data_IF_832699724912
#
_entry.id   IF_832699724912
#
_cell.length_a   1.000
_cell.length_b   1.000
_cell.length_c   1.000
_cell.angle_alpha   90.00
_cell.angle_beta   90.00
_cell.angle_gamma   90.00
#
_symmetry.space_group_name_H-M   'P 1'
#
loop_
_entity.id
_entity.type
_entity.pdbx_description
1 polymer ?
#
# COMPACT_ATOMS: atom_id res chain seq x y z
N UNK A 1 -33.91 -55.26 41.39
CA UNK A 1 -33.37 -55.01 40.30
C UNK A 1 -33.21 -54.40 39.56
N UNK A 2 -34.72 -53.69 38.88
CA UNK A 2 -35.26 -53.01 38.06
C UNK A 2 -34.89 -51.60 38.25
N UNK A 3 -34.78 -50.92 39.13
CA UNK A 3 -34.49 -49.50 39.32
C UNK A 3 -33.05 -48.93 38.55
N UNK A 4 -31.82 -49.84 38.79
CA UNK A 4 -30.59 -49.72 38.62
C UNK A 4 -30.49 -49.78 37.13
N UNK A 5 -31.02 -50.90 36.10
CA UNK A 5 -30.97 -50.92 34.97
C UNK A 5 -31.42 -49.75 33.96
N UNK A 6 -32.44 -48.77 34.59
CA UNK A 6 -32.94 -47.41 33.53
C UNK A 6 -31.68 -46.43 34.32
N UNK A 7 -31.17 -46.79 35.41
CA UNK A 7 -30.39 -45.52 35.78
C UNK A 7 -28.49 -45.11 34.99
N UNK A 8 -28.21 -46.33 35.01
CA UNK A 8 -27.23 -46.76 33.65
C UNK A 8 -27.88 -46.53 31.88
N UNK A 9 -28.54 -46.84 32.19
CA UNK A 9 -29.22 -46.68 30.75
C UNK A 9 -29.65 -44.90 30.34
N UNK A 10 -29.80 -44.27 31.16
CA UNK A 10 -29.60 -42.71 30.74
C UNK A 10 -28.54 -41.97 31.16
N UNK A 11 -27.08 -42.37 32.09
CA UNK A 11 -26.10 -42.46 31.73
C UNK A 11 -25.30 -42.63 30.55
N UNK A 12 -25.82 -43.89 29.82
CA UNK A 12 -25.06 -44.56 28.98
C UNK A 12 -25.56 -43.65 27.27
N UNK A 13 -26.72 -43.11 27.83
CA UNK A 13 -27.67 -41.89 26.31
C UNK A 13 -27.01 -40.45 26.83
N UNK A 14 -26.75 -40.12 27.75
CA UNK A 14 -25.81 -38.49 28.17
C UNK A 14 -24.74 -39.35 27.21
N UNK A 15 -23.91 -40.53 27.48
CA UNK A 15 -22.47 -40.59 27.31
C UNK A 15 -22.51 -40.88 25.79
N UNK A 16 -23.71 -40.82 25.08
CA UNK A 16 -23.51 -41.19 23.56
C UNK A 16 -23.80 -39.42 23.02
N UNK A 17 -24.84 -38.49 24.30
CA UNK A 17 -24.83 -37.71 23.39
C UNK A 17 -23.60 -36.61 23.43
N UNK A 18 -22.81 -36.77 24.36
CA UNK A 18 -21.27 -36.38 24.55
C UNK A 18 -20.58 -36.37 23.59
N UNK A 19 -21.22 -37.06 22.11
CA UNK A 19 -19.87 -37.27 20.87
C UNK A 19 -20.42 -36.37 19.85
N UNK A 20 -20.77 -35.23 20.25
CA UNK A 20 -20.78 -33.79 19.09
C UNK A 20 -19.44 -33.57 19.24
N UNK A 21 -19.01 -34.12 18.02
CA UNK A 21 -17.94 -34.11 17.82
C UNK A 21 -17.46 -32.28 17.35
N UNK A 22 -16.78 -31.60 18.35
CA UNK A 22 -16.56 -30.28 18.34
C UNK A 22 -16.16 -30.37 16.74
N UNK A 23 -16.98 -29.42 15.82
CA UNK A 23 -16.04 -28.26 14.43
C UNK A 23 -15.40 -27.46 15.26
N UNK A 24 -13.86 -27.96 15.06
CA UNK A 24 -13.30 -27.09 15.38
C UNK A 24 -13.44 -25.46 14.04
N UNK A 25 -13.51 -24.21 14.42
CA UNK A 25 -13.38 -23.51 13.26
C UNK A 25 -12.04 -23.76 12.57
N UNK A 26 -12.26 -24.12 11.05
CA UNK A 26 -11.40 -23.89 10.31
C UNK A 26 -10.11 -22.64 10.52
N UNK A 27 -9.41 -22.70 9.98
CA UNK A 27 -8.37 -21.32 10.50
C UNK A 27 -8.71 -20.11 9.13
N UNK A 28 -9.07 -19.13 9.27
CA UNK A 28 -9.81 -18.02 8.60
C UNK A 28 -8.53 -18.20 7.04
N UNK A 29 -7.36 -18.58 7.28
CA UNK A 29 -6.19 -18.68 6.54
C UNK A 29 -6.39 -20.16 5.46
N UNK A 30 -6.90 -20.84 5.78
CA UNK A 30 -6.78 -22.17 5.33
C UNK A 30 -8.05 -22.41 4.09
N UNK A 31 -8.72 -21.17 3.88
CA UNK A 31 -9.74 -21.03 2.68
C UNK A 31 -9.04 -19.66 1.88
N UNK A 32 -7.48 -19.60 1.88
CA UNK A 32 -6.97 -18.88 0.95
C UNK A 32 -5.77 -18.88 0.22
N UNK A 33 -5.03 -18.72 -0.94
CA UNK A 33 -3.80 -18.98 -0.84
C UNK A 33 -2.77 -17.93 -1.01
N UNK A 34 -2.47 -18.30 0.53
CA UNK A 34 -1.56 -17.02 0.77
C UNK A 34 0.29 -17.22 0.91
N UNK A 35 0.66 -16.10 -0.11
CA UNK A 35 1.97 -16.07 -0.58
C UNK A 35 2.78 -15.48 -0.03
N UNK A 36 4.08 -15.67 1.12
CA UNK A 36 5.39 -14.71 1.66
C UNK A 36 5.87 -14.13 0.77
N UNK A 37 6.01 -13.01 -0.01
CA UNK A 37 7.32 -12.70 -0.25
C UNK A 37 8.03 -11.48 1.01
N UNK A 38 9.46 -12.28 0.67
CA UNK A 38 10.63 -11.44 1.10
C UNK A 38 11.56 -10.87 0.22
N UNK A 39 12.72 -10.60 0.52
CA UNK A 39 13.90 -10.15 -0.11
C UNK A 39 14.71 -11.09 -1.15
N UNK A 40 14.56 -12.39 -0.98
CA UNK A 40 15.01 -13.78 -2.07
C UNK A 40 13.53 -13.90 -3.01
N UNK A 41 12.94 -13.07 -3.14
CA UNK A 41 11.61 -13.68 -4.26
C UNK A 41 12.01 -12.02 -5.12
N UNK A 42 12.21 -11.19 -4.70
CA UNK A 42 12.93 -10.09 -5.21
C UNK A 42 12.65 -8.68 -5.10
N UNK A 43 11.78 -8.55 -3.82
CA UNK A 43 11.75 -7.39 -3.20
C UNK A 43 12.88 -6.90 -2.18
N UNK A 44 13.46 -5.39 -2.62
CA UNK A 44 14.20 -4.99 -2.20
C UNK A 44 14.56 -4.62 -0.48
N UNK A 45 13.64 -4.89 0.33
CA UNK A 45 13.89 -5.00 1.93
C UNK A 45 12.31 -5.32 2.44
N UNK A 46 12.80 -6.13 3.55
CA UNK A 46 11.72 -6.14 4.48
C UNK A 46 11.04 -5.42 5.10
N UNK A 47 11.63 -4.13 5.49
CA UNK A 47 10.94 -3.06 6.15
C UNK A 47 9.83 -2.61 5.40
N UNK A 48 8.34 -2.56 5.13
CA UNK A 48 7.38 -1.45 4.35
C UNK A 48 6.88 -1.09 5.19
N UNK A 49 6.51 0.43 4.19
CA UNK A 49 6.26 1.79 4.73
C UNK A 49 4.93 1.88 4.59
N UNK A 50 4.34 1.27 3.33
CA UNK A 50 3.50 1.43 2.60
C UNK A 50 3.10 0.33 1.42
N UNK A 51 1.37 -0.04 1.20
CA UNK A 51 1.48 -1.01 0.05
C UNK A 51 0.00 -0.28 -0.60
N UNK A 52 0.69 0.27 -1.80
CA UNK A 52 -0.44 0.69 -2.66
C UNK A 52 -1.03 -0.18 -4.15
N UNK A 53 -2.54 -0.04 -4.54
CA UNK A 53 -2.53 -0.57 -5.72
C UNK A 53 -2.99 0.30 -6.79
N UNK A 54 -2.55 0.26 -7.99
CA UNK A 54 -2.36 1.14 -9.16
C UNK A 54 -3.82 0.93 -9.78
N UNK A 55 -4.38 1.90 -10.29
CA UNK A 55 -5.71 1.72 -11.12
C UNK A 55 -5.28 0.44 -12.33
N UNK A 56 -4.19 0.17 -12.77
CA UNK A 56 -3.36 -0.74 -13.30
C UNK A 56 -3.56 -1.79 -12.99
N UNK A 57 -3.82 -1.92 -11.66
CA UNK A 57 -3.74 -3.45 -10.99
C UNK A 57 -2.22 -3.77 -10.18
N UNK A 58 -1.08 -3.12 -10.58
CA UNK A 58 -0.07 -3.24 -10.12
C UNK A 58 -0.30 -3.02 -8.26
N UNK A 59 1.08 -3.95 -7.97
CA UNK A 59 1.17 -3.33 -6.33
C UNK A 59 2.13 -2.45 -6.13
N UNK A 60 2.24 -1.41 -5.53
CA UNK A 60 3.81 -0.51 -5.55
C UNK A 60 3.92 -0.33 -3.91
N UNK A 61 5.15 -1.38 -3.74
CA UNK A 61 5.48 -1.45 -2.29
C UNK A 61 6.28 -0.17 -1.61
N UNK A 62 6.33 0.28 -0.91
CA UNK A 62 7.28 1.09 -0.39
C UNK A 62 7.95 1.02 0.71
N UNK A 63 9.47 0.71 0.93
CA UNK A 63 10.04 0.29 1.53
C UNK A 63 11.37 1.30 2.12
N UNK A 64 11.17 0.68 3.56
CA UNK A 64 12.41 1.63 4.79
C UNK A 64 13.98 0.82 4.34
N UNK A 65 14.21 1.82 2.75
CA UNK A 65 15.97 1.42 3.03
C UNK A 65 16.20 0.46 1.39
N UNK A 66 15.09 0.25 1.11
CA UNK A 66 15.21 0.04 -0.33
C UNK A 66 14.82 0.27 -1.67
N UNK A 67 13.96 1.47 -1.84
CA UNK A 67 13.56 2.33 -2.39
C UNK A 67 11.67 1.44 -2.79
N UNK A 68 11.81 2.02 -3.89
CA UNK A 68 9.94 1.44 -4.29
C UNK A 68 10.09 0.26 -5.00
N UNK A 69 8.85 -1.01 -4.79
CA UNK A 69 9.27 -1.77 -5.62
C UNK A 69 7.81 -1.91 -6.06
N UNK A 70 7.25 -1.94 -7.55
CA UNK A 70 6.35 -2.23 -8.44
C UNK A 70 6.06 -4.19 -8.67
N UNK A 71 5.28 -4.87 -8.81
CA UNK A 71 4.57 -6.09 -8.51
C UNK A 71 3.76 -6.10 -9.37
N UNK A 72 3.75 -7.31 -10.11
CA UNK A 72 2.77 -7.54 -11.03
C UNK A 72 1.72 -9.00 -10.80
N UNK A 73 2.88 -9.60 -9.28
CA UNK A 73 2.21 -10.69 -9.13
C UNK A 73 2.90 -12.06 -9.30
N UNK A 74 4.15 -11.75 -10.05
CA UNK A 74 5.10 -12.62 -10.51
C UNK A 74 6.25 -12.22 -10.37
N UNK A 75 6.90 -11.01 -10.86
CA UNK A 75 7.80 -10.42 -11.18
C UNK A 75 7.72 -8.99 -10.23
N UNK A 76 8.84 -8.37 -9.91
CA UNK A 76 9.74 -6.96 -9.30
C UNK A 76 10.07 -6.08 -9.95
N UNK A 77 10.19 -5.22 -10.07
CA UNK A 77 10.50 -3.83 -10.65
C UNK A 77 11.25 -2.89 -9.69
N UNK A 78 12.01 -2.49 -9.10
CA UNK A 78 12.72 -2.23 -8.41
C UNK A 78 13.46 -0.70 -8.82
N UNK A 79 12.74 0.44 -8.25
CA UNK A 79 13.40 1.96 -8.33
C UNK A 79 14.14 2.15 -6.73
N UNK A 80 15.13 2.87 -6.94
CA UNK A 80 15.61 3.43 -6.02
C UNK A 80 16.67 4.75 -6.56
N UNK A 81 17.44 5.58 -5.57
CA UNK A 81 18.13 6.54 -6.35
C UNK A 81 19.48 6.28 -7.51
N UNK A 82 19.83 4.86 -7.25
CA UNK A 82 20.58 4.49 -8.31
C UNK A 82 20.01 3.93 -9.63
N UNK A 83 18.78 4.02 -9.63
CA UNK A 83 17.96 3.48 -10.74
C UNK A 83 18.67 4.40 -12.32
N UNK A 84 19.20 3.63 -13.01
CA UNK A 84 19.08 4.54 -14.52
C UNK A 84 17.74 4.88 -14.97
N UNK A 85 17.22 5.97 -15.43
CA UNK A 85 16.48 6.61 -16.10
C UNK A 85 15.36 7.24 -14.98
N UNK A 86 15.33 6.69 -13.67
CA UNK A 86 14.29 6.78 -12.92
C UNK A 86 15.03 7.11 -11.13
N UNK A 87 15.78 8.31 -11.23
CA UNK A 87 16.64 8.22 -10.02
C UNK A 87 15.54 8.63 -9.54
N UNK A 88 15.28 8.30 -8.14
CA UNK A 88 14.30 8.85 -6.72
C UNK A 88 15.13 9.57 -5.48
N UNK A 89 14.82 10.32 -4.96
CA UNK A 89 15.56 11.30 -4.12
C UNK A 89 15.40 10.81 -3.15
N UNK A 90 15.26 9.62 -2.49
CA UNK A 90 15.47 8.32 -1.30
C UNK A 90 15.30 7.27 -2.01
N UNK A 91 15.50 6.32 -0.92
CA UNK A 91 15.34 4.99 -0.74
C UNK A 91 14.49 4.43 0.45
N UNK A 92 14.16 5.71 1.26
CA UNK A 92 12.92 5.42 2.27
C UNK A 92 11.41 6.47 2.01
N UNK A 93 10.94 5.46 1.03
CA UNK A 93 9.75 6.39 0.52
C UNK A 93 8.45 5.46 1.68
N UNK A 94 7.94 6.61 1.99
CA UNK A 94 7.14 6.78 2.79
C UNK A 94 5.90 6.27 3.03
N UNK A 95 5.21 6.60 1.74
CA UNK A 95 3.88 6.60 1.09
C UNK A 95 3.90 6.64 -0.18
N UNK A 96 2.61 6.11 -0.72
CA UNK A 96 2.30 6.49 -2.37
C UNK A 96 1.10 6.93 -2.78
N UNK A 97 0.66 7.45 -3.90
CA UNK A 97 -0.51 7.67 -4.17
C UNK A 97 -1.07 8.05 -5.68
N UNK A 98 -1.67 7.89 -6.08
CA UNK A 98 -1.98 7.66 -7.73
C UNK A 98 -2.72 8.96 -8.07
N UNK A 99 -2.90 9.86 -8.68
CA UNK A 99 -3.46 11.00 -8.99
C UNK A 99 -4.66 10.33 -10.19
N UNK A 100 -5.60 11.18 -10.44
CA UNK A 100 -6.60 10.99 -11.67
C UNK A 100 -6.26 11.29 -13.01
N UNK A 101 -4.83 11.72 -13.08
CA UNK A 101 -3.82 11.94 -14.14
C UNK A 101 -3.04 10.89 -14.28
N UNK A 102 -2.93 9.79 -13.78
CA UNK A 102 -2.42 8.34 -13.92
C UNK A 102 -0.87 8.95 -13.39
N UNK A 103 -0.80 9.78 -12.42
CA UNK A 103 0.76 10.23 -11.97
C UNK A 103 0.54 9.43 -10.34
N UNK A 104 2.07 9.03 -10.56
CA UNK A 104 2.25 8.16 -8.96
C UNK A 104 3.25 9.24 -8.41
N UNK A 105 2.64 9.73 -7.06
CA UNK A 105 3.29 10.54 -6.13
C UNK A 105 3.94 9.57 -5.36
N UNK A 106 5.09 9.51 -4.78
CA UNK A 106 5.78 8.91 -3.65
C UNK A 106 6.43 9.92 -2.91
N UNK A 107 6.27 9.87 -1.77
CA UNK A 107 6.88 10.84 -0.77
C UNK A 107 7.81 9.96 0.54
N UNK A 108 8.95 11.20 0.36
CA UNK A 108 10.03 10.34 1.65
C UNK A 108 10.83 11.36 1.68
N UNK A 109 11.52 11.05 2.81
CA UNK A 109 12.67 12.23 3.23
C UNK A 109 13.17 12.87 2.56
N UNK A 110 13.43 12.41 1.78
CA UNK A 110 14.35 13.58 0.49
C UNK A 110 13.16 14.66 -0.29
N UNK A 111 12.05 14.42 -0.08
CA UNK A 111 11.00 14.67 -0.83
C UNK A 111 10.01 13.91 -1.42
N UNK A 112 9.36 14.60 -2.49
CA UNK A 112 8.28 13.97 -3.05
C UNK A 112 8.83 13.85 -4.76
N UNK A 113 8.65 12.67 -5.23
CA UNK A 113 9.04 12.16 -6.79
C UNK A 113 7.58 11.79 -7.26
N UNK A 114 7.73 12.06 -8.37
CA UNK A 114 5.97 11.97 -9.40
C UNK A 114 6.69 10.98 -10.54
N UNK A 115 6.12 10.21 -10.82
CA UNK A 115 5.79 9.27 -12.03
C UNK A 115 4.85 9.28 -12.86
N UNK A 116 5.23 9.23 -14.44
CA UNK A 116 4.15 9.26 -15.14
C UNK A 116 3.57 7.43 -14.88
N UNK A 117 3.02 7.14 -15.10
CA UNK A 117 2.47 5.38 -14.75
C UNK A 117 2.47 4.96 -16.04
N UNK A 118 2.56 5.62 -17.32
CA UNK A 118 2.34 4.47 -18.41
C UNK A 118 3.52 4.59 -19.33
N UNK A 119 4.69 5.71 -19.20
CA UNK A 119 5.76 5.81 -19.37
C UNK A 119 7.02 5.47 -18.52
N UNK A 120 6.57 5.31 -17.25
CA UNK A 120 7.46 5.02 -16.30
C UNK A 120 8.74 6.14 -16.12
N UNK A 121 8.50 7.38 -16.68
CA UNK A 121 9.20 8.29 -16.08
C UNK A 121 9.53 9.46 -15.14
N UNK A 122 10.00 10.03 -14.69
CA UNK A 122 10.09 11.38 -13.88
C UNK A 122 9.11 12.24 -14.69
N UNK A 123 8.04 13.06 -13.82
CA UNK A 123 7.21 13.68 -14.47
C UNK A 123 7.15 15.14 -13.74
N UNK A 124 7.27 16.30 -13.88
CA UNK A 124 7.18 17.26 -13.01
C UNK A 124 4.95 17.83 -13.46
N UNK A 125 4.42 17.62 -12.75
CA UNK A 125 3.25 18.78 -13.35
C UNK A 125 3.54 20.23 -13.37
N UNK A 126 3.25 20.67 -14.97
CA UNK A 126 3.08 21.77 -14.91
C UNK A 126 2.67 22.56 -13.97
N UNK A 127 3.32 23.71 -13.21
CA UNK A 127 3.04 24.72 -11.98
C UNK A 127 2.82 26.56 -12.32
N UNK A 128 1.63 27.02 -11.45
CA UNK A 128 1.91 28.57 -11.20
C UNK A 128 3.01 28.89 -10.49
N UNK A 129 4.58 29.02 -11.50
CA UNK A 129 4.96 30.12 -10.82
C UNK A 129 5.99 29.57 -9.86
N UNK A 130 6.93 27.99 -10.39
CA UNK A 130 7.90 27.53 -9.56
C UNK A 130 7.40 27.01 -8.22
N UNK A 131 6.22 26.76 -7.60
CA UNK A 131 5.94 26.70 -6.19
C UNK A 131 6.20 25.26 -6.43
N UNK A 132 5.68 24.26 -7.34
CA UNK A 132 5.87 22.44 -6.36
C UNK A 132 7.12 22.39 -6.83
N UNK A 133 8.11 22.84 -7.24
CA UNK A 133 9.69 22.34 -7.16
C UNK A 133 10.19 22.32 -5.97
N UNK A 134 9.71 23.69 -5.02
CA UNK A 134 10.21 23.66 -3.78
C UNK A 134 9.19 23.71 -2.93
N UNK A 135 8.15 22.67 -2.71
CA UNK A 135 7.33 22.12 -2.08
C UNK A 135 8.08 20.69 -2.04
N UNK A 136 7.65 20.20 -3.68
CA UNK A 136 8.60 18.82 -4.00
C UNK A 136 10.00 18.57 -3.27
N UNK A 137 10.51 19.61 -3.42
CA UNK A 137 11.95 19.19 -2.13
C UNK A 137 12.10 19.38 -0.73
N UNK A 138 11.16 19.27 -0.54
CA UNK A 138 11.03 19.40 1.26
C UNK A 138 10.32 17.92 1.76
N UNK A 139 10.89 17.02 2.72
CA UNK A 139 10.76 15.85 3.52
C UNK A 139 8.97 16.06 3.25
N UNK A 140 8.88 14.94 2.56
CA UNK A 140 7.10 14.41 2.63
C UNK A 140 6.49 13.33 3.76
N UNK A 141 5.70 13.27 4.32
CA UNK A 141 5.92 11.77 5.21
C UNK A 141 4.30 11.36 4.76
N UNK A 142 3.57 11.91 3.82
CA UNK A 142 2.11 11.30 3.61
C UNK A 142 1.49 12.19 2.61
N UNK A 143 0.73 11.47 1.37
CA UNK A 143 0.57 11.60 0.60
C UNK A 143 -0.77 10.89 -0.07
N UNK A 144 -2.49 11.56 -0.03
CA UNK A 144 -3.62 11.16 -0.74
C UNK A 144 -4.69 11.43 -1.33
N UNK A 145 -4.98 11.08 -1.53
CA UNK A 145 -6.18 11.26 -3.18
C UNK A 145 -7.65 11.70 -1.85
N UNK A 146 -7.95 12.50 -2.54
CA UNK A 146 -9.74 12.98 -1.81
C UNK A 146 -10.69 13.00 -2.57
N UNK A 147 -11.91 12.87 -3.00
CA UNK A 147 -13.15 12.60 -3.95
C UNK A 147 -13.15 13.21 -4.58
N UNK A 148 -12.25 14.57 -4.40
CA UNK A 148 -12.98 15.54 -5.69
C UNK A 148 -11.15 15.40 -6.67
N UNK A 149 -10.36 14.65 -6.56
CA UNK A 149 -9.25 14.06 -6.92
C UNK A 149 -7.96 15.00 -7.03
N UNK A 150 -7.96 15.48 -5.61
CA UNK A 150 -7.13 16.66 -5.42
C UNK A 150 -6.08 15.81 -4.45
N UNK A 151 -4.86 15.91 -4.50
CA UNK A 151 -3.89 15.64 -3.52
C UNK A 151 -3.65 16.83 -2.40
N UNK A 152 -3.39 15.65 -1.11
CA UNK A 152 -3.18 16.40 0.06
C UNK A 152 -2.00 15.39 0.13
N UNK A 153 -1.08 16.64 0.61
CA UNK A 153 0.37 16.31 0.62
C UNK A 153 0.63 17.21 2.14
N UNK A 154 1.18 15.94 3.03
CA UNK A 154 1.71 16.40 4.28
C UNK A 154 3.44 16.77 4.07
N UNK A 155 3.64 17.64 4.26
CA UNK A 155 4.96 17.60 4.00
C UNK A 155 5.41 19.04 5.17
N UNK A 156 6.70 18.80 5.75
CA UNK A 156 7.20 19.68 6.87
C UNK A 156 6.07 19.75 8.22
N UNK A 157 5.41 20.61 8.42
CA UNK A 157 5.17 20.61 9.40
C UNK A 157 3.23 21.54 9.31
N UNK A 158 3.29 20.98 7.38
CA UNK A 158 1.92 21.79 6.74
C UNK A 158 1.97 20.82 5.76
N UNK A 159 -0.08 20.67 5.99
CA UNK A 159 -0.74 20.29 4.86
C UNK A 159 -1.19 20.46 3.65
N UNK A 160 -0.90 20.43 2.55
CA UNK A 160 -0.72 21.29 1.35
C UNK A 160 -2.21 20.50 0.68
N UNK A 161 -3.15 21.08 0.14
CA UNK A 161 -4.10 20.73 -1.18
C UNK A 161 -3.58 20.87 -2.57
N UNK A 162 -3.60 20.32 -3.33
CA UNK A 162 -3.25 20.58 -4.83
C UNK A 162 -4.48 20.15 -5.49
N UNK A 163 -4.74 21.40 -6.42
CA UNK A 163 -6.18 20.62 -6.82
C UNK A 163 -5.08 20.63 -8.91
N UNK A 164 -6.17 20.25 -9.78
CA UNK A 164 -5.75 20.53 -11.08
C UNK A 164 -6.79 20.81 -11.51
N UNK A 165 -6.38 21.57 -13.09
CA UNK A 165 -7.77 21.62 -13.98
C UNK A 165 -7.61 20.51 -14.88
N UNK A 166 -8.26 20.46 -16.24
CA UNK A 166 -9.16 19.53 -16.71
C UNK A 166 -7.38 18.71 -17.21
N UNK A 167 -6.43 19.64 -17.95
CA UNK A 167 -5.50 18.95 -18.47
C UNK A 167 -4.50 18.04 -17.57
N UNK A 168 -4.58 17.83 -16.13
CA UNK A 168 -4.16 17.93 -15.15
C UNK A 168 -2.23 18.62 -14.79
N UNK A 169 -2.50 19.78 -14.82
CA UNK A 169 -1.91 21.17 -14.84
C UNK A 169 -2.29 21.58 -12.93
N UNK A 170 -1.60 22.08 -12.42
CA UNK A 170 -2.21 22.30 -10.89
C UNK A 170 -2.54 24.11 -11.25
N UNK A 171 -3.86 23.61 -10.78
CA UNK A 171 -4.92 25.24 -10.85
C UNK A 171 -4.89 26.00 -9.59
N UNK A 172 -4.70 25.06 -8.14
CA UNK A 172 -4.82 25.67 -7.20
C UNK A 172 -4.16 25.33 -6.15
N UNK A 173 -3.09 25.59 -5.25
CA UNK A 173 -2.28 25.35 -4.26
C UNK A 173 -2.90 25.83 -2.97
N UNK A 174 -3.43 25.06 -1.85
CA UNK A 174 -4.04 25.51 -0.66
C UNK A 174 -2.93 24.71 0.27
N UNK A 175 -2.86 25.75 1.41
CA UNK A 175 -2.43 25.29 2.97
C UNK A 175 -3.83 25.12 3.84
#
# INVERSE_FOLDING_TARGET
MKKHLSTYLIFYILWLGVSAKGRAQELFADRYNVTYVTMNEGLPHNFIDDLYKDSRGFLWISTAGGGLSRYDGYEFVNYNPNTPHCKLKSNFIRNVCEDNFERLWMVSEGGTDILDLKTLKPVAPADLGDVLPKLTDQPATHVMKDSQGCIWLHCNNALYRIAFNAKGEIDNLST
#
